data_IF_832590601589
#
_entry.id   IF_832590601589
#
_cell.length_a   1.000
_cell.length_b   1.000
_cell.length_c   1.000
_cell.angle_alpha   90.00
_cell.angle_beta   90.00
_cell.angle_gamma   90.00
#
_symmetry.space_group_name_H-M   'P 1'
#
loop_
_entity.id
_entity.type
_entity.pdbx_description
1 polymer ?
#
# COMPACT_ATOMS: atom_id res chain seq x y z
N UNK A 1 7.92 -9.19 -7.77
CA UNK A 1 7.03 -9.63 -6.39
C UNK A 1 5.91 -9.91 -6.66
N UNK A 2 5.69 -11.13 -6.00
CA UNK A 2 3.97 -11.44 -5.29
C UNK A 2 3.36 -11.14 -3.82
N UNK A 3 2.24 -11.68 -3.80
CA UNK A 3 1.77 -11.19 -2.33
C UNK A 3 2.54 -12.24 -1.57
N UNK A 4 2.60 -13.32 -1.92
CA UNK A 4 3.37 -14.58 -1.33
C UNK A 4 5.13 -14.19 -0.60
N UNK A 5 5.37 -13.25 -1.40
CA UNK A 5 6.61 -13.17 -1.41
C UNK A 5 7.04 -12.06 -0.14
N UNK A 6 5.85 -11.41 0.22
CA UNK A 6 5.77 -10.43 1.16
C UNK A 6 4.95 -10.61 2.55
N UNK A 7 3.93 -11.28 2.31
CA UNK A 7 3.11 -11.51 3.30
C UNK A 7 4.03 -11.58 4.59
N UNK A 8 2.99 -11.49 6.00
CA UNK A 8 3.03 -12.06 7.11
C UNK A 8 2.49 -13.73 6.95
N UNK A 9 2.85 -14.59 7.11
CA UNK A 9 2.45 -15.94 7.36
C UNK A 9 1.78 -16.33 8.85
N UNK A 10 2.76 -15.89 9.95
CA UNK A 10 1.98 -16.04 11.26
C UNK A 10 1.06 -15.08 11.62
N UNK A 11 -0.01 -15.53 11.25
CA UNK A 11 -1.07 -14.52 11.25
C UNK A 11 -1.98 -14.89 12.85
N UNK A 12 -2.14 -13.35 13.65
CA UNK A 12 -3.16 -13.75 15.10
C UNK A 12 -4.15 -13.64 14.61
N UNK A 13 -5.38 -14.30 14.61
CA UNK A 13 -6.71 -13.62 14.15
C UNK A 13 -7.79 -13.86 15.43
N UNK A 14 -8.87 -13.35 15.29
CA UNK A 14 -10.31 -13.48 16.60
C UNK A 14 -11.37 -14.59 16.04
N UNK A 15 -11.72 -15.00 17.42
CA UNK A 15 -12.93 -15.27 16.41
C UNK A 15 -14.06 -14.41 16.66
N UNK A 16 -15.41 -14.43 16.07
CA UNK A 16 -16.57 -13.69 16.40
C UNK A 16 -16.83 -13.82 18.00
N UNK A 17 -17.29 -14.75 18.62
CA UNK A 17 -17.32 -14.69 20.12
C UNK A 17 -16.40 -13.75 20.67
N UNK A 18 -15.15 -13.52 20.66
CA UNK A 18 -13.92 -12.62 21.54
C UNK A 18 -14.65 -11.25 21.73
N UNK A 19 -14.35 -11.25 22.76
CA UNK A 19 -14.33 -9.79 23.04
C UNK A 19 -14.04 -8.61 22.75
N UNK A 20 -14.16 -7.70 21.94
CA UNK A 20 -13.67 -6.24 22.06
C UNK A 20 -12.32 -6.13 23.14
N UNK A 21 -12.31 -5.92 24.53
CA UNK A 21 -11.37 -6.12 25.49
C UNK A 21 -10.50 -6.89 25.04
N UNK A 22 -10.60 -8.54 24.59
CA UNK A 22 -9.46 -9.06 23.94
C UNK A 22 -8.90 -8.52 22.89
N UNK A 23 -9.53 -8.82 22.11
CA UNK A 23 -9.19 -7.69 20.69
C UNK A 23 -8.36 -6.02 20.89
N UNK A 24 -8.91 -5.77 21.17
CA UNK A 24 -8.09 -4.36 21.76
C UNK A 24 -6.49 -4.98 22.43
N UNK A 25 -6.39 -5.82 23.44
CA UNK A 25 -5.35 -5.84 23.96
C UNK A 25 -4.07 -6.93 23.20
N UNK A 26 -4.67 -7.43 22.23
CA UNK A 26 -4.15 -8.31 21.60
C UNK A 26 -3.56 -7.78 20.70
N UNK A 27 -4.32 -6.43 20.09
CA UNK A 27 -3.72 -5.49 18.86
C UNK A 27 -2.57 -4.24 19.41
N UNK A 28 -2.65 -4.27 20.88
CA UNK A 28 -1.44 -3.79 21.90
C UNK A 28 -0.45 -4.31 22.04
N UNK A 29 -0.09 -5.14 22.52
CA UNK A 29 0.89 -6.22 22.73
C UNK A 29 1.52 -6.72 21.53
N UNK A 30 0.41 -7.07 20.78
CA UNK A 30 1.17 -7.20 19.81
C UNK A 30 1.87 -6.07 18.35
N UNK A 31 1.63 -4.73 18.82
CA UNK A 31 1.66 -3.86 18.09
C UNK A 31 1.37 -4.01 16.49
N UNK A 32 0.30 -4.16 16.43
CA UNK A 32 -0.79 -4.58 15.20
C UNK A 32 -2.06 -4.15 15.69
N UNK A 33 -2.59 -2.79 14.21
CA UNK A 33 -3.70 -2.17 13.86
C UNK A 33 -4.75 -2.77 13.22
N UNK A 34 -5.15 -4.07 13.72
CA UNK A 34 -6.04 -4.80 13.00
C UNK A 34 -5.91 -6.26 12.79
N UNK A 35 -6.73 -7.15 12.88
CA UNK A 35 -7.10 -8.68 13.22
C UNK A 35 -7.94 -9.36 12.51
N UNK A 36 -7.47 -9.90 11.47
CA UNK A 36 -8.72 -11.13 10.70
C UNK A 36 -9.65 -12.03 11.94
N UNK A 37 -10.64 -12.00 11.65
CA UNK A 37 -11.51 -12.73 12.11
C UNK A 37 -11.94 -13.94 11.30
N UNK A 38 -11.59 -15.24 11.95
CA UNK A 38 -12.34 -16.43 11.79
C UNK A 38 -13.07 -16.54 12.35
N UNK A 39 -13.88 -18.14 11.87
CA UNK A 39 -14.98 -18.74 12.31
C UNK A 39 -13.83 -20.32 12.85
N UNK A 40 -14.63 -20.88 13.88
CA UNK A 40 -14.69 -22.34 13.78
C UNK A 40 -13.44 -23.29 13.20
N UNK A 41 -14.10 -23.24 11.92
CA UNK A 41 -13.47 -24.17 10.86
C UNK A 41 -12.08 -23.18 10.33
N UNK A 42 -12.08 -21.85 11.13
CA UNK A 42 -10.44 -21.43 10.43
C UNK A 42 -11.07 -20.46 9.32
N UNK A 43 -12.00 -20.27 8.59
CA UNK A 43 -12.62 -19.45 7.81
C UNK A 43 -13.00 -18.36 7.79
N UNK A 44 -11.71 -17.07 7.47
CA UNK A 44 -11.91 -15.69 6.94
C UNK A 44 -13.97 -15.61 6.87
N UNK A 45 -14.35 -14.91 7.96
CA UNK A 45 -15.44 -14.51 8.08
C UNK A 45 -15.74 -12.57 8.48
N UNK A 46 -14.52 -12.21 8.79
CA UNK A 46 -14.50 -10.51 9.13
C UNK A 46 -12.75 -10.00 8.67
N UNK A 47 -13.11 -8.85 9.47
CA UNK A 47 -11.71 -7.90 9.65
C UNK A 47 -12.21 -7.66 11.04
N UNK A 48 -11.42 -7.11 11.77
CA UNK A 48 -11.68 -5.84 12.76
C UNK A 48 -10.20 -4.75 12.99
N UNK A 49 -10.52 -3.71 13.02
CA UNK A 49 -9.20 -2.48 12.90
C UNK A 49 -9.72 -1.79 13.87
N UNK A 50 -8.21 -1.32 13.96
CA UNK A 50 -8.84 0.27 15.04
C UNK A 50 -9.66 1.08 15.09
N UNK A 51 -9.68 1.17 13.15
CA UNK A 51 -11.07 2.01 13.16
C UNK A 51 -11.84 2.12 13.68
N UNK A 52 -12.65 0.60 13.50
CA UNK A 52 -13.87 -0.08 14.18
C UNK A 52 -13.78 0.07 15.73
N UNK A 53 -12.66 0.19 16.40
CA UNK A 53 -12.39 0.46 17.86
C UNK A 53 -12.53 1.93 18.31
N UNK A 54 -12.08 3.11 17.11
CA UNK A 54 -12.14 4.36 17.33
C UNK A 54 -13.52 4.95 17.26
N UNK A 55 -14.50 4.56 16.92
CA UNK A 55 -15.91 4.45 16.48
C UNK A 55 -16.46 4.16 17.53
N UNK A 56 -16.26 3.63 18.90
CA UNK A 56 -17.30 2.87 20.19
C UNK A 56 -17.75 4.28 20.88
N UNK A 57 -18.93 4.43 21.35
CA UNK A 57 -19.68 5.14 21.98
C UNK A 57 -18.79 5.44 23.43
N UNK A 58 -17.65 4.91 24.19
CA UNK A 58 -17.30 4.84 25.41
C UNK A 58 -16.16 5.67 25.14
N UNK A 59 -15.32 6.24 23.85
CA UNK A 59 -15.07 7.31 23.20
C UNK A 59 -15.15 8.46 23.09
N UNK A 60 -16.37 8.50 23.82
CA UNK A 60 -17.48 9.91 22.81
C UNK A 60 -17.25 10.26 21.94
N UNK A 61 -17.06 9.10 21.14
CA UNK A 61 -16.54 9.33 19.84
C UNK A 61 -17.74 9.99 18.70
N UNK A 62 -18.12 11.30 18.45
CA UNK A 62 -18.87 12.11 17.51
C UNK A 62 -18.85 11.23 16.01
N UNK A 63 -18.16 10.88 15.80
CA UNK A 63 -18.07 9.87 14.17
C UNK A 63 -19.41 9.20 14.01
N UNK A 64 -20.36 9.46 14.76
CA UNK A 64 -21.94 9.02 14.69
C UNK A 64 -22.45 10.79 14.63
N UNK A 65 -21.89 11.66 14.97
CA UNK A 65 -22.51 12.87 14.35
C UNK A 65 -22.32 13.55 12.97
N UNK A 66 -21.86 12.80 11.80
CA UNK A 66 -21.89 13.69 10.19
C UNK A 66 -23.70 13.71 9.73
N UNK A 67 -24.27 13.42 10.37
CA UNK A 67 -25.86 13.98 10.17
C UNK A 67 -27.19 14.02 11.55
N UNK A 68 -27.68 14.70 12.17
CA UNK A 68 -28.52 14.60 12.78
C UNK A 68 -29.62 14.01 12.04
N UNK A 69 -29.23 12.56 12.01
CA UNK A 69 -30.65 11.94 12.22
C UNK A 69 -31.04 11.74 13.16
N UNK A 70 -32.27 12.03 13.82
CA UNK A 70 -32.88 11.80 15.22
C UNK A 70 -33.03 10.10 16.08
N UNK A 71 -32.45 9.76 15.10
CA UNK A 71 -32.46 8.19 15.21
C UNK A 71 -31.29 7.81 15.00
N UNK A 72 -30.15 7.16 15.42
CA UNK A 72 -28.83 6.02 14.88
C UNK A 72 -29.55 5.15 13.73
N UNK A 73 -28.49 4.60 12.79
CA UNK A 73 -28.55 3.60 12.15
C UNK A 73 -28.57 2.48 13.28
N UNK A 74 -29.61 1.35 13.12
CA UNK A 74 -29.42 0.43 14.03
C UNK A 74 -27.70 0.27 14.06
N UNK A 75 -27.50 -0.58 12.35
CA UNK A 75 -25.87 -0.99 12.44
C UNK A 75 -25.12 -0.13 13.36
N UNK A 76 -24.96 1.00 13.09
CA UNK A 76 -24.38 2.26 13.67
C UNK A 76 -24.39 1.85 15.37
N UNK A 77 -25.74 2.10 15.80
CA UNK A 77 -25.72 1.59 17.35
C UNK A 77 -24.58 0.24 17.88
N UNK A 78 -25.34 -1.05 17.00
CA UNK A 78 -24.70 -2.45 17.24
C UNK A 78 -22.96 -2.10 17.13
N UNK A 79 -22.52 -1.66 16.40
CA UNK A 79 -20.77 -1.13 16.45
C UNK A 79 -20.71 -0.68 17.45
N UNK A 80 -21.47 0.69 17.73
CA UNK A 80 -20.79 1.14 18.70
C UNK A 80 -20.64 0.82 20.49
N UNK A 81 -21.99 -0.14 20.35
CA UNK A 81 -22.11 -0.87 21.53
C UNK A 81 -21.71 -2.16 21.86
N UNK A 82 -21.95 -2.92 21.62
CA UNK A 82 -21.65 -4.43 21.39
C UNK A 82 -20.13 -4.59 21.61
N UNK A 83 -19.99 -5.76 22.82
CA UNK A 83 -19.12 -6.05 23.25
C UNK A 83 -18.65 -7.23 22.33
N UNK A 84 -19.06 -7.54 21.81
CA UNK A 84 -18.45 -9.09 20.41
C UNK A 84 -17.75 -8.36 19.47
N UNK A 85 -17.08 -8.91 19.02
CA UNK A 85 -15.84 -8.82 17.66
C UNK A 85 -17.32 -9.24 16.41
N UNK A 86 -17.54 -10.36 16.57
CA UNK A 86 -18.50 -10.69 15.59
C UNK A 86 -19.70 -9.47 14.99
N UNK A 87 -19.93 -8.75 15.56
CA UNK A 87 -21.00 -7.56 15.70
C UNK A 87 -20.27 -5.89 14.99
N UNK A 88 -19.20 -6.20 15.42
CA UNK A 88 -18.34 -4.73 15.21
C UNK A 88 -17.54 -4.82 14.24
N UNK A 89 -16.74 -6.36 13.36
CA UNK A 89 -15.78 -6.36 12.29
C UNK A 89 -16.67 -6.02 11.09
N UNK A 90 -15.64 -5.43 10.28
CA UNK A 90 -15.84 -5.26 8.83
C UNK A 90 -16.33 -6.47 8.36
N UNK A 91 -17.40 -6.81 7.26
CA UNK A 91 -17.34 -7.40 6.07
C UNK A 91 -18.32 -6.96 5.13
N UNK A 92 -18.06 -7.67 3.78
CA UNK A 92 -17.14 -8.48 3.82
C UNK A 92 -15.62 -7.96 3.65
N UNK A 93 -14.65 -9.55 3.53
CA UNK A 93 -13.64 -8.72 3.82
C UNK A 93 -13.06 -8.61 2.27
N UNK A 94 -11.86 -7.97 2.04
CA UNK A 94 -11.27 -8.03 0.40
C UNK A 94 -10.20 -8.35 0.86
N UNK A 95 -9.94 -9.70 0.08
CA UNK A 95 -9.38 -10.34 -0.07
C UNK A 95 -8.22 -10.34 -1.12
N UNK A 96 -7.10 -10.90 -1.33
CA UNK A 96 -6.17 -11.32 -2.67
C UNK A 96 -5.85 -12.36 -2.66
N UNK A 97 -5.39 -13.19 -3.70
CA UNK A 97 -4.75 -14.39 -3.78
C UNK A 97 -3.22 -14.49 -4.00
N UNK A 98 -2.63 -15.04 -3.45
CA UNK A 98 -1.23 -15.65 -2.62
C UNK A 98 -0.40 -14.87 -4.12
N UNK A 99 -0.66 -15.62 -5.52
CA UNK A 99 0.03 -15.11 -6.55
C UNK A 99 -0.42 -13.51 -7.41
N UNK A 100 -1.12 -12.85 -6.74
CA UNK A 100 -0.91 -11.60 -7.13
C UNK A 100 -0.28 -10.52 -7.58
N UNK A 101 -0.03 -10.26 -7.87
CA UNK A 101 1.28 -9.11 -8.00
C UNK A 101 1.39 -7.70 -7.26
N UNK A 102 2.23 -7.60 -6.15
CA UNK A 102 1.99 -6.64 -5.16
C UNK A 102 1.85 -4.98 -5.90
N UNK A 103 2.00 -4.54 -6.77
CA UNK A 103 1.44 -3.37 -7.61
C UNK A 103 0.02 -3.34 -7.41
N UNK A 104 -0.64 -4.68 -7.85
CA UNK A 104 -2.15 -4.81 -8.19
C UNK A 104 -2.74 -4.59 -6.21
N UNK A 105 -2.27 -5.55 -5.55
CA UNK A 105 -2.22 -5.46 -3.68
C UNK A 105 -2.50 -4.25 -3.30
N UNK A 106 -1.69 -3.54 -3.64
CA UNK A 106 -1.21 -2.07 -3.45
C UNK A 106 -2.56 -0.91 -3.94
N UNK A 107 -2.44 -1.13 -5.32
CA UNK A 107 -3.86 -0.57 -6.03
C UNK A 107 -5.33 -0.52 -5.30
N UNK A 108 -5.59 -2.28 -4.75
CA UNK A 108 -7.02 -3.09 -4.48
C UNK A 108 -6.49 -2.07 -2.68
N UNK A 109 -6.05 -2.24 -1.92
CA UNK A 109 -5.72 -1.03 -0.91
C UNK A 109 -5.87 0.29 -0.92
N UNK A 110 -5.46 0.85 -1.73
CA UNK A 110 -5.94 2.74 -1.81
C UNK A 110 -7.06 2.89 -2.38
N UNK A 111 -7.60 1.87 -3.36
CA UNK A 111 -9.41 2.06 -4.06
C UNK A 111 -9.80 1.70 -2.54
N UNK A 112 -9.80 1.06 -1.38
CA UNK A 112 -10.84 0.84 -0.84
C UNK A 112 -10.28 0.88 0.65
N UNK A 113 -9.51 2.23 0.37
CA UNK A 113 -8.86 3.10 1.70
C UNK A 113 -8.39 1.97 3.22
N UNK A 114 -8.09 0.42 2.73
CA UNK A 114 -7.88 -0.55 3.80
C UNK A 114 -6.53 0.05 3.70
N UNK A 115 -5.85 -0.54 5.35
CA UNK A 115 -4.53 -0.89 5.94
C UNK A 115 -3.48 -2.03 5.50
N UNK A 116 -4.73 -3.07 5.45
CA UNK A 116 -4.25 -4.59 5.40
C UNK A 116 -5.13 -5.15 4.51
N UNK A 117 -4.51 -6.07 4.08
CA UNK A 117 -5.49 -7.37 3.14
C UNK A 117 -4.87 -8.62 3.48
N UNK A 118 -6.10 -9.40 3.49
CA UNK A 118 -5.39 -11.12 3.66
C UNK A 118 -5.12 -11.59 2.67
N UNK A 119 -4.29 -12.56 2.68
CA UNK A 119 -3.92 -13.45 1.47
C UNK A 119 -4.85 -14.43 1.69
N UNK A 120 -5.34 -14.87 0.52
CA UNK A 120 -5.93 -16.04 0.45
C UNK A 120 -5.61 -17.43 -0.77
N UNK A 121 -5.10 -18.68 -0.46
CA UNK A 121 -5.04 -19.38 -0.99
C UNK A 121 -6.22 -20.56 -1.36
N UNK A 122 -7.21 -20.93 -2.50
CA UNK A 122 -8.10 -22.33 -2.73
C UNK A 122 -9.00 -21.65 -1.22
N UNK A 123 -9.55 -20.53 -1.30
CA UNK A 123 -10.17 -19.57 0.02
C UNK A 123 -10.20 -19.68 1.49
N UNK A 124 -8.97 -20.36 1.50
CA UNK A 124 -7.95 -20.58 3.17
C UNK A 124 -7.53 -19.43 3.16
N UNK A 125 -7.02 -18.64 4.15
CA UNK A 125 -6.00 -17.54 4.60
C UNK A 125 -4.82 -18.36 5.02
N UNK A 126 -3.70 -17.38 4.09
CA UNK A 126 -2.78 -18.03 3.85
C UNK A 126 -1.46 -17.06 4.69
N UNK A 127 -1.83 -15.50 5.08
CA UNK A 127 -0.96 -14.48 5.23
C UNK A 127 -2.25 -13.46 5.44
N UNK A 128 -1.02 -12.78 5.57
CA UNK A 128 -1.48 -11.01 5.86
C UNK A 128 -0.71 -10.00 4.80
N UNK A 129 -1.43 -9.15 4.44
CA UNK A 129 -0.02 -7.87 3.66
C UNK A 129 -1.01 -6.23 4.38
N UNK A 130 0.04 -6.19 5.52
CA UNK A 130 -0.09 -4.64 5.78
C UNK A 130 0.40 -3.54 5.03
N UNK A 131 0.19 -1.90 4.52
CA UNK A 131 0.87 -1.18 4.27
C UNK A 131 2.68 -0.75 4.71
N UNK A 132 2.90 -1.06 5.79
CA UNK A 132 4.23 -1.56 6.44
C UNK A 132 4.65 -2.64 5.76
N UNK A 133 4.29 -3.81 5.28
CA UNK A 133 5.07 -4.57 4.59
C UNK A 133 5.77 -4.04 2.97
N UNK A 134 4.37 -3.36 2.41
CA UNK A 134 4.41 -2.72 1.54
C UNK A 134 5.59 -1.36 1.66
N UNK A 135 5.52 -0.55 2.22
CA UNK A 135 6.48 0.34 2.51
C UNK A 135 7.90 -0.19 2.89
N UNK A 136 8.11 -1.26 3.40
CA UNK A 136 9.17 -2.15 3.53
C UNK A 136 10.20 -2.49 2.03
N UNK A 137 9.17 -2.79 1.14
CA UNK A 137 9.72 -3.40 0.02
C UNK A 137 10.28 -2.09 -0.59
N UNK A 138 9.74 -0.96 -0.32
CA UNK A 138 10.11 0.62 -1.26
C UNK A 138 11.39 0.87 -0.70
N UNK A 139 12.19 0.24 0.35
CA UNK A 139 13.26 0.64 1.42
C UNK A 139 14.06 -0.23 0.80
N UNK A 140 13.73 -1.50 0.66
CA UNK A 140 14.79 -2.57 0.17
C UNK A 140 15.05 -2.72 -1.33
N UNK A 141 13.89 -1.74 -1.94
CA UNK A 141 14.10 -2.43 -3.67
C UNK A 141 15.73 -1.49 -3.77
N UNK A 142 16.78 -2.43 -4.49
CA UNK A 142 17.77 -1.39 -4.91
C UNK A 142 17.32 -0.99 -6.54
N UNK A 143 18.34 -0.50 -7.18
CA UNK A 143 17.40 0.08 -8.05
C UNK A 143 17.25 -0.45 -8.99
N UNK A 144 16.77 -0.85 -10.13
CA UNK A 144 16.68 -2.07 -11.41
C UNK A 144 17.97 -1.82 -12.45
N UNK A 145 18.66 -1.30 -11.88
CA UNK A 145 19.82 -1.11 -12.93
C UNK A 145 20.92 -0.79 -12.63
N UNK A 146 21.65 -1.50 -12.86
CA UNK A 146 22.98 -1.12 -11.93
C UNK A 146 24.09 -1.02 -13.38
N UNK A 147 24.17 0.48 -13.73
CA UNK A 147 24.79 0.91 -14.97
C UNK A 147 26.34 1.36 -14.37
N UNK A 148 27.26 0.47 -14.90
CA UNK A 148 28.68 1.04 -14.43
C UNK A 148 29.48 1.79 -15.48
N UNK A 149 30.07 3.16 -15.42
CA UNK A 149 30.58 3.91 -16.69
C UNK A 149 29.48 4.70 -17.12
N UNK A 150 29.86 5.73 -17.66
CA UNK A 150 28.99 6.85 -18.25
C UNK A 150 28.25 6.78 -19.26
N UNK A 151 28.79 5.77 -20.09
CA UNK A 151 27.60 5.16 -21.92
C UNK A 151 26.27 4.45 -20.99
N UNK A 152 27.07 3.47 -19.76
CA UNK A 152 25.66 2.83 -19.45
C UNK A 152 24.69 2.95 -18.87
N UNK A 153 25.13 4.41 -18.05
CA UNK A 153 24.01 5.28 -17.47
C UNK A 153 23.35 6.17 -18.03
N UNK A 154 24.12 6.52 -19.50
CA UNK A 154 23.18 7.25 -20.67
C UNK A 154 22.37 6.50 -21.32
N UNK A 155 22.47 5.13 -21.45
CA UNK A 155 21.63 4.29 -22.23
C UNK A 155 20.80 3.72 -21.56
N UNK A 156 20.84 3.75 -20.01
CA UNK A 156 20.09 3.54 -19.19
C UNK A 156 18.88 4.92 -19.29
N UNK A 157 19.21 5.75 -18.89
CA UNK A 157 18.28 6.64 -18.96
C UNK A 157 17.22 6.96 -20.10
N UNK A 158 18.31 7.10 -21.37
CA UNK A 158 17.59 7.05 -22.56
C UNK A 158 16.36 5.93 -22.55
N UNK A 159 16.88 4.74 -22.62
CA UNK A 159 15.83 3.87 -22.37
C UNK A 159 14.64 3.66 -21.19
N UNK A 160 14.96 4.50 -20.34
CA UNK A 160 13.57 4.57 -19.15
C UNK A 160 13.04 5.87 -20.16
N UNK A 161 13.61 7.19 -20.40
CA UNK A 161 13.06 8.10 -20.53
C UNK A 161 12.25 7.63 -21.83
N UNK A 162 12.53 7.01 -23.26
CA UNK A 162 11.49 6.18 -24.47
C UNK A 162 10.69 5.06 -23.44
N UNK A 163 11.51 4.35 -22.85
CA UNK A 163 9.87 3.12 -22.26
C UNK A 163 8.95 3.81 -21.23
N UNK A 164 9.08 4.51 -20.54
CA UNK A 164 7.87 4.88 -19.52
C UNK A 164 7.26 6.21 -19.88
N UNK A 165 8.12 7.29 -20.29
CA UNK A 165 7.55 8.80 -20.98
C UNK A 165 7.21 8.64 -21.95
N UNK A 166 7.56 7.80 -23.00
CA UNK A 166 6.88 7.37 -24.48
C UNK A 166 7.55 8.74 -24.73
N UNK A 167 9.16 9.24 -24.11
CA UNK A 167 9.51 10.38 -25.28
C UNK A 167 10.16 9.98 -26.23
N UNK A 168 10.59 11.30 -27.44
CA UNK A 168 11.27 10.70 -28.75
C UNK A 168 13.14 10.42 -28.24
N UNK A 169 13.98 10.21 -28.79
CA UNK A 169 15.28 10.01 -28.90
C UNK A 169 15.59 11.26 -28.97
N UNK A 170 15.05 12.31 -30.25
CA UNK A 170 15.39 13.36 -30.81
C UNK A 170 15.14 14.75 -30.06
N UNK A 171 13.88 14.45 -28.86
CA UNK A 171 13.38 15.24 -27.84
C UNK A 171 14.26 15.70 -26.67
N UNK A 172 15.31 14.93 -26.39
CA UNK A 172 15.99 14.71 -24.95
C UNK A 172 17.10 14.89 -25.66
N UNK A 173 18.53 15.83 -25.07
CA UNK A 173 19.32 14.86 -25.27
C UNK A 173 20.23 14.73 -23.79
N UNK A 174 21.05 13.62 -23.23
CA UNK A 174 21.47 13.70 -22.50
C UNK A 174 23.25 12.84 -22.12
N UNK A 175 23.14 14.02 -21.76
CA UNK A 175 25.08 14.12 -21.30
C UNK A 175 25.42 13.49 -20.05
N UNK A 176 26.92 12.82 -20.21
CA UNK A 176 27.38 11.90 -18.53
C UNK A 176 28.26 12.30 -18.42
N UNK A 177 28.83 12.89 -17.13
CA UNK A 177 30.47 13.39 -16.91
C UNK A 177 30.31 12.75 -15.20
N UNK A 178 31.26 12.11 -15.33
CA UNK A 178 31.39 11.13 -13.91
C UNK A 178 30.70 10.83 -13.20
N UNK A 179 29.89 10.23 -13.71
CA UNK A 179 28.23 9.50 -13.25
C UNK A 179 27.42 11.10 -13.07
N UNK A 180 27.44 11.86 -13.27
CA UNK A 180 26.43 13.22 -13.32
C UNK A 180 26.08 13.58 -14.74
N UNK A 181 24.35 13.10 -14.46
CA UNK A 181 23.92 13.49 -15.46
C UNK A 181 23.03 14.96 -16.01
N UNK A 182 23.07 15.25 -17.01
CA UNK A 182 22.56 16.54 -17.39
C UNK A 182 21.50 16.02 -18.66
N UNK A 183 20.58 16.62 -18.17
CA UNK A 183 19.00 16.65 -19.28
C UNK A 183 19.13 17.90 -20.18
N UNK A 184 18.75 17.93 -21.07
CA UNK A 184 18.04 19.22 -22.29
C UNK A 184 17.53 18.95 -22.92
N UNK A 185 16.31 19.56 -23.25
CA UNK A 185 15.51 19.55 -24.18
C UNK A 185 14.02 20.66 -23.85
N UNK A 186 13.07 19.89 -24.61
CA UNK A 186 11.56 20.00 -24.34
C UNK A 186 11.52 19.02 -23.72
N UNK A 187 10.53 18.95 -22.93
CA UNK A 187 9.22 18.54 -22.10
C UNK A 187 8.00 18.62 -21.50
N UNK A 188 7.21 18.04 -21.53
CA UNK A 188 6.20 18.43 -21.30
C UNK A 188 5.49 18.35 -19.19
N UNK A 189 6.59 17.66 -18.90
CA UNK A 189 7.07 17.95 -17.22
C UNK A 189 8.35 17.49 -16.46
N UNK A 190 7.91 17.75 -15.18
CA UNK A 190 9.37 17.37 -14.77
C UNK A 190 9.44 15.51 -14.91
N UNK A 191 8.69 15.03 -15.26
CA UNK A 191 8.65 13.31 -14.97
C UNK A 191 10.30 12.88 -15.51
N UNK A 192 10.55 13.42 -16.46
CA UNK A 192 11.73 13.01 -17.55
C UNK A 192 13.34 13.37 -16.24
N UNK A 193 13.18 13.99 -15.34
CA UNK A 193 14.05 14.49 -14.67
C UNK A 193 14.12 13.40 -13.11
N UNK A 194 12.89 12.76 -13.28
CA UNK A 194 12.58 12.09 -11.92
C UNK A 194 12.53 10.78 -12.47
N UNK A 195 12.50 10.36 -13.34
CA UNK A 195 12.90 8.90 -14.52
C UNK A 195 14.60 8.74 -14.43
N UNK A 196 14.96 10.03 -14.95
CA UNK A 196 17.16 9.55 -14.58
C UNK A 196 17.36 9.63 -13.39
N UNK A 197 16.64 10.12 -12.04
CA UNK A 197 17.09 9.84 -10.79
C UNK A 197 17.00 8.55 -10.46
N UNK A 198 16.24 7.63 -11.17
CA UNK A 198 16.33 6.65 -10.41
C UNK A 198 17.15 5.76 -10.88
N UNK A 199 17.82 6.03 -11.78
CA UNK A 199 18.81 5.28 -12.35
C UNK A 199 20.08 4.97 -11.84
N UNK A 200 20.60 3.74 -10.91
CA UNK A 200 21.46 3.57 -10.27
C UNK A 200 23.08 3.66 -11.09
N UNK A 201 23.62 4.76 -10.72
CA UNK A 201 24.84 5.06 -11.02
C UNK A 201 24.63 6.06 -11.76
N UNK A 202 23.65 7.06 -11.30
CA UNK A 202 23.64 8.37 -11.66
C UNK A 202 24.46 9.10 -9.86
N UNK A 203 25.12 9.83 -10.30
CA UNK A 203 25.20 10.33 -8.96
C UNK A 203 24.86 11.99 -8.91
N UNK A 204 24.30 12.38 -9.76
CA UNK A 204 23.45 13.57 -9.87
C UNK A 204 22.73 13.69 -10.89
N UNK A 205 21.84 14.63 -11.04
CA UNK A 205 20.84 14.95 -12.12
C UNK A 205 20.82 16.38 -12.18
N UNK A 206 21.02 16.76 -13.37
CA UNK A 206 21.13 18.35 -13.55
C UNK A 206 20.49 18.36 -14.76
N UNK A 207 18.94 19.20 -14.01
CA UNK A 207 17.76 19.27 -14.96
C UNK A 207 18.14 20.51 -15.96
N UNK A 208 17.94 20.60 -17.00
CA UNK A 208 18.00 22.25 -17.99
C UNK A 208 17.07 21.92 -18.97
N UNK A 209 15.95 20.63 -18.93
CA UNK A 209 14.69 20.65 -19.66
C UNK A 209 14.04 21.81 -19.41
N UNK A 210 13.01 22.14 -20.86
CA UNK A 210 12.19 23.62 -20.65
C UNK A 210 10.55 23.01 -20.63
N UNK A 211 10.30 22.86 -19.57
CA UNK A 211 8.70 22.74 -19.85
C UNK A 211 7.51 23.30 -20.89
N UNK A 212 7.30 22.80 -21.92
CA UNK A 212 6.50 23.80 -22.89
C UNK A 212 4.89 23.17 -22.57
N UNK A 213 4.07 24.13 -21.52
CA UNK A 213 2.53 23.68 -21.48
C UNK A 213 1.86 23.56 -22.74
N UNK A 214 1.02 22.42 -23.10
CA UNK A 214 0.38 22.12 -24.31
C UNK A 214 -0.91 23.18 -23.96
#
# INVERSE_FOLDING_TARGET
MLAKDIMSKKVLSLSPEHSISHAARMMLENRISGLPVCDNSGKLVGILSEGDLLRRAELGSAAGRGQVSDRPEPEAFIKGHSWRVGDVMTRPVVTVDEDVPLGRVAAIMVANEIKRIPVVRAGSMVGIISRSDILRTITEATPDVVAVGDEAVRRAVLARLCSDLGLDRGSIDVTIENGNVSLWGQVESEAARVAAETISGAGGVRNRLRIVAN
#
